data_IF_923854786348
#
_entry.id   IF_923854786348
#
_cell.length_a   1.000
_cell.length_b   1.000
_cell.length_c   1.000
_cell.angle_alpha   90.00
_cell.angle_beta   90.00
_cell.angle_gamma   90.00
#
_symmetry.space_group_name_H-M   'P 1'
#
loop_
_entity.id
_entity.type
_entity.pdbx_description
1 polymer ?
#
# COMPACT_ATOMS: atom_id res chain seq x y z
N UNK A 1 -20.87 -50.89 3.96
CA UNK A 1 -21.55 -49.03 3.78
C UNK A 1 -21.09 -47.96 4.64
N UNK A 2 -20.79 -47.13 3.62
CA UNK A 2 -20.09 -46.12 3.81
C UNK A 2 -20.78 -44.98 4.70
N UNK A 3 -20.51 -44.43 5.92
CA UNK A 3 -21.10 -43.66 6.76
C UNK A 3 -21.56 -42.36 6.27
N UNK A 4 -22.84 -41.60 6.56
CA UNK A 4 -23.02 -40.61 5.98
C UNK A 4 -23.43 -39.63 7.32
N UNK A 5 -22.81 -38.32 6.95
CA UNK A 5 -23.03 -37.11 7.62
C UNK A 5 -23.73 -36.44 7.10
N UNK A 6 -25.05 -35.87 7.84
CA UNK A 6 -25.72 -34.83 7.41
C UNK A 6 -24.84 -33.24 7.63
N UNK A 7 -24.32 -32.82 6.23
CA UNK A 7 -23.35 -31.73 6.55
C UNK A 7 -24.28 -30.49 5.93
N UNK A 8 -25.00 -29.54 6.94
CA UNK A 8 -25.38 -27.86 6.24
C UNK A 8 -23.78 -27.20 6.14
N UNK A 9 -24.18 -26.14 4.63
CA UNK A 9 -23.66 -25.35 4.40
C UNK A 9 -24.33 -23.97 4.41
N UNK A 10 -23.60 -23.51 5.19
CA UNK A 10 -24.20 -21.55 5.15
C UNK A 10 -23.16 -20.60 4.85
N UNK A 11 -23.30 -19.67 3.63
CA UNK A 11 -22.99 -18.39 3.61
C UNK A 11 -22.43 -17.54 4.50
N UNK A 12 -21.49 -17.26 5.12
CA UNK A 12 -21.09 -16.53 6.11
C UNK A 12 -21.29 -15.00 6.15
N UNK A 13 -21.36 -14.88 4.63
CA UNK A 13 -21.46 -13.30 3.60
C UNK A 13 -22.98 -12.68 4.19
N UNK A 14 -24.17 -13.98 3.83
CA UNK A 14 -25.00 -13.64 3.74
C UNK A 14 -26.21 -14.13 4.65
N UNK A 15 -25.54 -15.23 5.85
CA UNK A 15 -26.08 -15.89 6.63
C UNK A 15 -27.09 -17.18 6.02
N UNK A 16 -27.65 -16.94 4.52
CA UNK A 16 -28.18 -18.05 4.44
C UNK A 16 -27.87 -19.66 4.12
N UNK A 17 -28.39 -20.43 4.79
CA UNK A 17 -28.32 -21.76 4.50
C UNK A 17 -28.31 -22.24 2.68
N UNK A 18 -27.24 -22.73 1.97
CA UNK A 18 -26.85 -23.08 0.99
C UNK A 18 -27.57 -24.52 0.62
N UNK A 19 -27.74 -24.87 1.70
CA UNK A 19 -28.14 -26.62 1.13
C UNK A 19 -27.74 -26.96 2.39
N UNK A 20 -28.45 -28.48 2.64
CA UNK A 20 -27.99 -29.41 3.63
C UNK A 20 -27.83 -31.07 2.60
N UNK A 21 -26.87 -31.79 2.79
CA UNK A 21 -26.20 -33.06 1.91
C UNK A 21 -25.84 -33.86 2.97
N UNK A 22 -26.13 -35.11 2.10
CA UNK A 22 -25.41 -36.64 3.60
C UNK A 22 -23.98 -36.60 2.66
N UNK A 23 -22.93 -36.60 3.20
CA UNK A 23 -21.78 -36.53 2.50
C UNK A 23 -21.22 -37.94 3.25
N UNK A 24 -20.49 -38.61 2.35
CA UNK A 24 -19.65 -39.69 3.16
C UNK A 24 -18.41 -39.39 3.91
N UNK A 25 -18.39 -39.89 4.83
CA UNK A 25 -17.07 -39.90 5.74
C UNK A 25 -15.96 -39.66 5.36
N UNK A 26 -15.49 -40.49 4.12
CA UNK A 26 -14.54 -40.61 3.44
C UNK A 26 -13.96 -39.37 2.51
N UNK A 27 -15.49 -38.68 2.66
CA UNK A 27 -14.87 -37.33 1.56
C UNK A 27 -14.56 -35.98 3.20
N UNK A 28 -15.19 -36.21 3.85
CA UNK A 28 -14.55 -35.43 5.11
C UNK A 28 -13.29 -35.60 5.94
N UNK A 29 -12.59 -34.34 5.76
CA UNK A 29 -11.33 -34.36 6.65
C UNK A 29 -11.40 -35.06 8.45
N UNK A 30 -10.43 -35.44 8.55
CA UNK A 30 -10.64 -36.05 10.46
C UNK A 30 -10.38 -34.76 11.03
N UNK A 31 -10.44 -33.35 10.85
CA UNK A 31 -10.37 -31.79 11.24
C UNK A 31 -10.59 -30.95 10.50
N UNK A 32 -11.44 -29.89 11.59
CA UNK A 32 -11.27 -28.77 10.35
C UNK A 32 -10.86 -27.36 11.04
N UNK A 33 -10.13 -27.55 12.45
CA UNK A 33 -9.25 -26.44 12.93
C UNK A 33 -8.15 -26.05 11.83
N UNK A 34 -7.68 -26.45 10.47
CA UNK A 34 -6.80 -25.94 9.46
C UNK A 34 -7.62 -25.38 8.15
N UNK A 35 -7.48 -24.58 7.98
CA UNK A 35 -7.67 -23.85 6.74
C UNK A 35 -8.41 -24.54 5.83
N UNK A 36 -9.02 -25.23 5.60
CA UNK A 36 -9.51 -26.08 4.31
C UNK A 36 -10.55 -25.52 3.16
N UNK A 37 -10.22 -25.73 1.85
CA UNK A 37 -10.84 -25.28 0.89
C UNK A 37 -11.81 -26.42 0.26
N UNK A 38 -13.02 -26.20 0.12
CA UNK A 38 -13.88 -27.39 -0.73
C UNK A 38 -14.49 -26.67 -2.27
N UNK A 39 -14.72 -27.10 -3.05
CA UNK A 39 -15.11 -27.26 -4.61
C UNK A 39 -16.33 -27.77 -4.53
N UNK A 40 -17.37 -26.78 -4.49
CA UNK A 40 -18.63 -27.12 -5.02
C UNK A 40 -19.62 -26.59 -5.71
N UNK A 41 -20.07 -27.12 -6.84
CA UNK A 41 -20.66 -26.49 -7.69
C UNK A 41 -20.06 -25.64 -8.74
N UNK A 42 -18.77 -25.67 -9.04
CA UNK A 42 -17.45 -25.44 -9.93
C UNK A 42 -17.39 -24.08 -9.23
N UNK A 43 -17.46 -24.25 -8.22
CA UNK A 43 -17.05 -22.78 -7.32
C UNK A 43 -16.46 -23.50 -6.10
N UNK A 44 -15.15 -22.29 -6.01
CA UNK A 44 -13.63 -23.06 -4.53
C UNK A 44 -14.60 -22.06 -3.54
N UNK A 45 -14.81 -22.61 -2.36
CA UNK A 45 -15.40 -22.09 -1.12
C UNK A 45 -14.20 -22.28 0.15
N UNK A 46 -14.10 -21.23 0.88
CA UNK A 46 -13.00 -21.49 1.99
C UNK A 46 -14.41 -21.79 3.41
N UNK A 47 -13.86 -22.83 4.03
CA UNK A 47 -14.30 -23.11 5.30
C UNK A 47 -14.02 -22.38 6.16
N UNK A 48 -14.87 -21.49 6.93
CA UNK A 48 -14.52 -20.41 7.74
C UNK A 48 -14.58 -20.44 9.55
N UNK A 49 -15.32 -21.61 9.76
CA UNK A 49 -16.03 -22.20 10.91
C UNK A 49 -16.92 -23.52 10.38
N UNK A 50 -16.18 -24.65 11.60
CA UNK A 50 -17.08 -26.07 11.46
C UNK A 50 -17.62 -26.31 12.79
N UNK A 51 -18.89 -26.61 13.08
CA UNK A 51 -19.75 -26.85 14.13
C UNK A 51 -20.12 -28.70 13.91
N UNK A 52 -19.84 -29.77 14.16
CA UNK A 52 -18.56 -29.59 15.39
C UNK A 52 -16.74 -29.55 14.42
N UNK A 53 -15.69 -28.93 15.16
CA UNK A 53 -14.60 -29.21 14.24
C UNK A 53 -14.21 -30.64 14.08
N UNK A 54 -14.15 -31.45 14.97
CA UNK A 54 -13.46 -32.92 14.97
C UNK A 54 -14.09 -33.77 13.91
N UNK A 55 -13.63 -34.84 13.35
CA UNK A 55 -14.24 -36.21 13.19
C UNK A 55 -15.23 -37.00 14.61
N UNK A 56 -15.08 -37.14 15.40
CA UNK A 56 -15.21 -38.26 16.00
C UNK A 56 -16.52 -37.23 16.99
N UNK A 57 -16.50 -35.79 16.73
CA UNK A 57 -17.77 -35.25 17.39
C UNK A 57 -18.76 -35.22 16.38
N UNK A 58 -18.43 -35.00 14.88
CA UNK A 58 -19.56 -34.93 13.57
C UNK A 58 -20.00 -36.25 13.45
N UNK A 59 -19.22 -37.55 13.79
CA UNK A 59 -19.60 -39.07 13.45
C UNK A 59 -20.97 -39.01 14.66
N UNK A 60 -20.34 -38.44 15.86
CA UNK A 60 -20.68 -39.12 17.51
C UNK A 60 -22.88 -38.18 17.17
N UNK A 61 -22.53 -37.22 16.88
CA UNK A 61 -24.10 -36.29 16.15
C UNK A 61 -24.62 -37.01 14.79
N UNK A 62 -23.96 -37.34 14.18
CA UNK A 62 -24.54 -37.23 12.27
C UNK A 62 -24.68 -35.75 12.11
N UNK A 63 -23.85 -34.83 12.55
CA UNK A 63 -24.30 -33.47 11.87
C UNK A 63 -23.23 -32.99 11.81
N UNK A 64 -22.89 -32.15 10.95
CA UNK A 64 -21.44 -31.18 10.45
C UNK A 64 -22.01 -30.01 10.41
N UNK A 65 -22.22 -28.57 10.32
CA UNK A 65 -22.25 -27.10 10.10
C UNK A 65 -21.26 -26.67 9.74
N UNK A 66 -20.97 -26.81 8.60
CA UNK A 66 -19.54 -25.23 7.97
C UNK A 66 -20.33 -24.22 6.93
N UNK A 67 -19.66 -23.25 8.06
CA UNK A 67 -19.80 -21.66 7.58
C UNK A 67 -18.49 -21.60 6.62
N UNK A 68 -19.32 -20.96 5.15
CA UNK A 68 -17.72 -21.23 4.24
C UNK A 68 -18.68 -19.68 3.87
N UNK A 69 -17.41 -18.90 2.83
CA UNK A 69 -17.26 -17.72 2.21
C UNK A 69 -16.79 -18.16 0.86
N UNK A 70 -17.39 -17.87 -0.28
CA UNK A 70 -17.11 -18.20 -1.99
C UNK A 70 -15.68 -17.40 -2.40
N UNK A 71 -14.67 -18.19 -2.69
CA UNK A 71 -13.59 -17.87 -2.80
C UNK A 71 -13.67 -17.45 -4.46
N UNK A 72 -13.90 -15.97 -4.84
CA UNK A 72 -14.09 -15.28 -6.05
C UNK A 72 -12.76 -15.21 -6.58
N UNK A 73 -12.55 -16.49 -7.82
CA UNK A 73 -11.60 -16.18 -8.52
C UNK A 73 -11.47 -14.87 -9.34
N UNK A 74 -10.77 -13.95 -8.79
CA UNK A 74 -10.81 -12.76 -10.01
C UNK A 74 -9.58 -13.10 -10.82
N UNK A 75 -9.57 -12.25 -12.32
CA UNK A 75 -9.01 -12.75 -13.58
C UNK A 75 -7.98 -11.63 -12.90
N UNK A 76 -6.53 -11.95 -12.64
CA UNK A 76 -5.21 -10.85 -12.49
C UNK A 76 -5.71 -9.66 -13.64
N UNK A 77 -6.17 -9.48 -15.00
CA UNK A 77 -6.21 -8.50 -16.00
C UNK A 77 -7.71 -7.84 -15.40
N UNK A 78 -8.96 -8.45 -14.05
CA UNK A 78 -9.29 -7.67 -13.87
C UNK A 78 -9.17 -6.52 -11.91
N UNK A 79 -8.03 -6.92 -11.98
CA UNK A 79 -7.39 -6.00 -10.90
C UNK A 79 -7.04 -4.99 -11.46
N UNK A 80 -7.60 -3.86 -11.19
CA UNK A 80 -7.22 -2.61 -11.26
C UNK A 80 -6.32 -1.58 -10.52
N UNK A 81 -5.28 -1.34 -10.69
CA UNK A 81 -4.22 -0.27 -9.82
C UNK A 81 -5.22 0.96 -9.71
N UNK A 82 -4.97 1.70 -8.14
CA UNK A 82 -5.60 2.79 -7.64
C UNK A 82 -5.19 3.69 -7.91
N UNK A 83 -3.90 3.73 -8.76
CA UNK A 83 -2.32 5.07 -9.12
C UNK A 83 -2.03 4.86 -10.37
N UNK A 84 -1.98 5.75 -10.92
CA UNK A 84 -1.87 6.03 -12.28
C UNK A 84 -0.27 5.47 -12.44
N UNK A 85 0.59 5.78 -11.35
CA UNK A 85 1.82 5.46 -11.08
C UNK A 85 2.76 5.09 -9.83
N UNK A 86 3.87 4.45 -10.15
CA UNK A 86 3.95 3.98 -8.26
C UNK A 86 6.00 4.18 -8.85
N UNK A 87 6.88 4.24 -7.79
CA UNK A 87 7.96 3.96 -7.86
C UNK A 87 8.71 2.98 -7.83
N UNK A 88 9.55 2.79 -8.80
CA UNK A 88 10.14 1.45 -9.12
C UNK A 88 11.80 1.56 -7.80
N UNK A 89 11.73 2.39 -7.12
CA UNK A 89 13.30 2.06 -6.18
C UNK A 89 12.43 2.33 -4.57
N UNK A 90 11.57 1.71 -4.62
CA UNK A 90 11.15 0.72 -2.67
C UNK A 90 11.90 0.87 -2.44
N UNK A 91 12.33 0.77 -1.03
CA UNK A 91 13.85 0.42 -0.43
C UNK A 91 13.12 -0.75 0.15
N UNK A 92 13.84 -1.68 0.01
CA UNK A 92 13.29 -3.37 -0.33
C UNK A 92 14.75 -4.21 1.10
N UNK A 93 15.83 -3.33 1.03
CA UNK A 93 16.97 -3.43 2.43
C UNK A 93 15.90 -3.03 3.75
N UNK A 94 16.11 -3.81 4.55
CA UNK A 94 15.42 -3.11 6.05
C UNK A 94 16.64 -3.15 6.99
N UNK A 95 16.25 -2.40 7.96
CA UNK A 95 16.85 -2.06 9.25
C UNK A 95 16.26 -2.93 10.25
N UNK A 96 16.76 -3.88 11.42
CA UNK A 96 15.80 -4.22 12.10
C UNK A 96 15.75 -3.22 13.44
N UNK A 97 16.26 -2.21 13.58
CA UNK A 97 16.29 -1.18 14.71
C UNK A 97 16.19 -0.20 14.21
N UNK A 98 15.18 0.67 15.29
CA UNK A 98 14.87 2.12 14.58
C UNK A 98 15.75 3.41 14.76
N UNK A 99 15.95 3.71 13.97
CA UNK A 99 17.12 4.47 13.73
C UNK A 99 16.77 6.12 14.66
N UNK A 100 15.15 6.50 14.71
CA UNK A 100 14.80 6.97 16.06
C UNK A 100 13.45 6.38 16.68
N UNK A 101 13.57 7.15 18.03
CA UNK A 101 12.73 6.44 19.36
C UNK A 101 11.57 7.40 19.66
N UNK A 102 11.39 8.51 19.23
CA UNK A 102 10.21 9.57 19.64
C UNK A 102 9.08 8.94 19.06
N UNK A 103 9.28 8.39 17.54
CA UNK A 103 7.53 7.62 17.02
C UNK A 103 8.32 7.02 15.96
N UNK A 104 7.31 6.05 15.63
CA UNK A 104 7.32 5.28 14.53
C UNK A 104 6.22 6.04 13.56
N UNK A 105 6.99 6.22 12.42
CA UNK A 105 5.64 6.19 11.21
C UNK A 105 5.44 5.04 10.14
N UNK A 106 4.46 4.77 10.43
CA UNK A 106 4.38 3.38 8.76
C UNK A 106 3.57 4.28 7.43
N UNK A 107 4.08 3.73 6.46
CA UNK A 107 3.01 4.23 5.18
C UNK A 107 3.19 2.73 4.17
N UNK A 108 2.09 2.84 3.44
CA UNK A 108 1.89 1.79 2.18
C UNK A 108 3.03 2.11 1.21
N UNK A 109 3.73 1.16 0.66
CA UNK A 109 4.84 1.06 -0.25
C UNK A 109 4.39 1.85 -1.59
N UNK A 110 3.17 1.79 -2.07
CA UNK A 110 2.48 2.35 -3.44
C UNK A 110 2.71 3.78 -2.85
N UNK A 111 2.86 4.71 -1.67
CA UNK A 111 2.71 5.74 -1.04
C UNK A 111 4.85 6.40 -1.60
N UNK A 112 5.21 5.09 -1.81
CA UNK A 112 6.53 5.99 -1.64
C UNK A 112 7.10 7.08 -2.82
N UNK A 113 7.63 7.79 -2.92
CA UNK A 113 7.64 8.61 -3.28
C UNK A 113 6.96 9.64 -4.28
N UNK A 114 5.30 9.87 -4.11
CA UNK A 114 4.27 10.06 -4.96
C UNK A 114 4.10 11.48 -4.81
N UNK A 115 4.74 11.82 -3.55
CA UNK A 115 4.70 13.06 -3.27
C UNK A 115 6.36 13.58 -3.02
N UNK A 116 6.88 14.26 -4.29
CA UNK A 116 8.26 14.54 -3.41
C UNK A 116 9.40 15.92 -3.99
N UNK A 117 10.62 15.97 -3.44
CA UNK A 117 11.08 16.83 -3.51
C UNK A 117 12.74 16.56 -4.41
N UNK A 118 12.69 17.32 -5.61
CA UNK A 118 13.84 16.86 -6.64
C UNK A 118 14.81 17.60 -6.70
N UNK A 119 16.32 17.96 -7.12
CA UNK A 119 16.92 18.70 -8.03
C UNK A 119 16.30 19.73 -9.54
N UNK A 120 15.74 20.86 -9.40
CA UNK A 120 15.64 21.69 -10.39
C UNK A 120 16.62 20.52 -11.90
N UNK A 121 17.61 20.43 -11.62
CA UNK A 121 18.48 19.79 -12.84
C UNK A 121 18.04 18.59 -13.29
N UNK A 122 16.87 18.02 -12.55
CA UNK A 122 16.34 17.02 -12.89
C UNK A 122 14.96 16.73 -13.74
N UNK A 123 14.64 17.82 -14.38
CA UNK A 123 13.66 18.23 -14.86
C UNK A 123 13.33 17.60 -16.22
N UNK A 124 14.47 17.59 -16.78
CA UNK A 124 14.18 16.94 -18.38
C UNK A 124 13.81 15.23 -18.05
N UNK A 125 14.30 14.69 -17.05
CA UNK A 125 14.06 13.67 -16.59
C UNK A 125 12.39 13.74 -15.71
N UNK A 126 12.23 14.26 -15.02
CA UNK A 126 11.07 14.61 -14.84
C UNK A 126 9.47 14.59 -15.82
N UNK A 127 10.10 15.42 -16.99
CA UNK A 127 9.16 15.47 -18.09
C UNK A 127 8.49 13.90 -18.62
N UNK A 128 9.57 12.79 -19.10
CA UNK A 128 9.81 11.64 -19.67
C UNK A 128 9.18 11.11 -18.67
N UNK A 129 8.89 11.34 -17.04
CA UNK A 129 8.17 10.43 -16.53
C UNK A 129 6.45 11.01 -16.43
N UNK A 130 6.60 12.58 -16.30
CA UNK A 130 4.96 12.92 -16.32
C UNK A 130 4.52 12.25 -17.71
N UNK A 131 4.84 12.35 -19.27
CA UNK A 131 4.63 11.96 -20.29
C UNK A 131 3.61 10.24 -20.34
N UNK A 132 4.84 10.00 -19.65
CA UNK A 132 4.39 8.07 -19.38
C UNK A 132 3.20 7.95 -18.75
N UNK A 133 3.04 9.23 -17.20
CA UNK A 133 1.81 9.11 -16.63
C UNK A 133 0.79 9.63 -16.91
N UNK A 134 1.18 10.37 -18.23
CA UNK A 134 -0.01 11.25 -18.87
C UNK A 134 -0.20 10.05 -19.79
N UNK A 135 0.38 9.15 -20.08
CA UNK A 135 -0.44 8.02 -21.05
C UNK A 135 -0.90 7.08 -20.44
N UNK A 136 -0.78 6.71 -19.26
CA UNK A 136 -1.55 5.87 -17.84
C UNK A 136 -2.85 6.32 -17.98
N UNK A 137 -2.95 7.68 -18.11
CA UNK A 137 -4.06 8.31 -17.56
C UNK A 137 -5.05 8.95 -18.64
N UNK A 138 -4.90 8.56 -19.55
CA UNK A 138 -5.44 8.97 -20.76
C UNK A 138 -6.05 7.19 -21.51
N UNK A 139 -5.19 6.56 -21.18
CA UNK A 139 -5.51 5.78 -22.20
C UNK A 139 -5.51 3.92 -21.34
N UNK A 140 -5.86 4.63 -20.26
CA UNK A 140 -5.58 3.32 -19.54
C UNK A 140 -6.65 3.43 -17.87
N UNK A 141 -7.08 4.45 -18.40
CA UNK A 141 -8.37 4.73 -16.84
C UNK A 141 -9.40 3.75 -16.68
N UNK A 142 -10.21 3.76 -16.21
CA UNK A 142 -11.10 3.64 -15.47
C UNK A 142 -12.34 3.66 -14.52
N UNK A 143 -13.28 4.64 -15.36
CA UNK A 143 -14.23 5.05 -14.37
C UNK A 143 -14.96 3.68 -13.62
N UNK A 144 -14.74 3.79 -12.04
CA UNK A 144 -15.51 2.74 -11.38
C UNK A 144 -16.60 3.19 -10.65
N UNK A 145 -16.59 4.20 -10.48
CA UNK A 145 -17.71 5.17 -9.44
C UNK A 145 -17.92 6.28 -9.82
N UNK A 146 -18.79 7.21 -9.39
CA UNK A 146 -18.63 8.71 -9.95
C UNK A 146 -17.47 9.60 -8.89
N UNK A 147 -17.00 8.99 -8.46
CA UNK A 147 -15.69 9.50 -7.44
C UNK A 147 -14.48 9.15 -8.15
N UNK A 148 -14.55 7.46 -8.54
CA UNK A 148 -13.30 6.53 -8.75
C UNK A 148 -13.01 6.16 -9.72
N UNK A 149 -11.50 6.72 -9.71
CA UNK A 149 -10.79 6.71 -11.52
C UNK A 149 -9.93 5.42 -10.55
N UNK A 150 -9.78 3.88 -11.52
CA UNK A 150 -8.67 3.23 -11.42
C UNK A 150 -8.45 2.86 -12.52
N UNK A 151 -7.02 2.25 -12.82
CA UNK A 151 -6.24 2.33 -14.02
C UNK A 151 -6.24 0.38 -14.50
N UNK A 152 -6.22 -0.10 -15.70
CA UNK A 152 -5.88 -1.03 -16.46
C UNK A 152 -4.01 -1.28 -16.23
N UNK A 153 -3.61 -0.15 -16.31
CA UNK A 153 -2.11 -0.04 -16.11
C UNK A 153 -1.30 1.07 -15.11
N UNK A 154 -0.08 1.12 -14.95
CA UNK A 154 0.39 1.55 -13.72
C UNK A 154 1.65 1.42 -14.66
N UNK A 155 2.11 3.31 -14.43
CA UNK A 155 3.95 3.38 -14.96
C UNK A 155 4.93 3.33 -13.68
N UNK A 156 5.92 2.37 -13.65
CA UNK A 156 6.79 2.59 -12.42
C UNK A 156 8.18 3.12 -13.02
N UNK A 157 8.24 3.96 -12.45
CA UNK A 157 9.08 5.07 -12.44
C UNK A 157 9.99 4.87 -11.69
N UNK A 158 11.81 4.83 -12.88
CA UNK A 158 12.66 4.54 -12.96
C UNK A 158 14.06 5.28 -13.43
N UNK A 159 13.76 6.33 -13.93
CA UNK A 159 14.24 7.24 -14.77
C UNK A 159 15.12 8.59 -14.15
N UNK A 160 14.12 8.95 -12.66
CA UNK A 160 14.76 10.20 -12.06
C UNK A 160 16.07 9.35 -11.41
N UNK A 161 15.92 8.32 -10.88
CA UNK A 161 17.34 7.28 -9.84
C UNK A 161 16.98 8.30 -8.64
N UNK A 162 17.96 8.06 -7.73
CA UNK A 162 18.37 8.57 -6.63
C UNK A 162 18.50 10.28 -6.52
N UNK A 163 17.38 11.15 -5.15
CA UNK A 163 17.04 12.41 -5.84
C UNK A 163 18.18 13.35 -5.06
N UNK A 164 19.77 12.76 -4.25
CA UNK A 164 20.66 13.18 -4.22
C UNK A 164 20.84 14.91 -3.28
N UNK A 165 19.45 14.72 -2.70
CA UNK A 165 19.20 16.84 -2.37
C UNK A 165 20.43 17.17 -1.26
N UNK A 166 20.89 16.15 -0.78
CA UNK A 166 22.05 16.73 -0.05
C UNK A 166 21.72 17.62 1.33
N UNK A 167 20.83 17.87 1.82
CA UNK A 167 20.18 18.94 2.51
C UNK A 167 20.56 18.70 3.75
N UNK A 168 20.99 19.35 4.73
CA UNK A 168 21.63 19.46 5.91
C UNK A 168 20.11 19.30 6.99
N UNK A 169 20.18 17.62 7.76
CA UNK A 169 19.07 17.00 8.47
C UNK A 169 18.65 18.29 9.53
N UNK A 170 19.81 19.23 10.39
CA UNK A 170 19.22 19.84 11.59
C UNK A 170 18.91 21.37 10.85
N UNK A 171 19.08 21.77 9.80
CA UNK A 171 18.32 23.03 8.74
C UNK A 171 17.37 22.46 8.34
N UNK A 172 17.00 21.07 8.00
CA UNK A 172 15.62 20.96 7.77
C UNK A 172 14.81 21.28 8.59
N UNK A 173 15.00 20.00 10.14
CA UNK A 173 13.96 20.47 11.17
C UNK A 173 13.78 21.54 11.78
N UNK A 174 14.47 22.66 11.61
CA UNK A 174 14.37 23.72 12.33
C UNK A 174 13.81 24.88 10.95
N UNK A 175 13.99 24.21 9.82
CA UNK A 175 12.77 25.17 8.94
C UNK A 175 11.29 24.79 8.61
N UNK A 176 11.27 23.26 9.63
CA UNK A 176 9.86 23.08 9.67
C UNK A 176 9.45 22.83 11.17
N UNK A 177 9.88 23.21 11.84
CA UNK A 177 9.59 23.79 13.53
C UNK A 177 9.41 22.57 14.23
N UNK A 178 10.32 21.54 13.59
CA UNK A 178 10.30 20.14 14.82
C UNK A 178 11.39 19.83 15.18
N UNK A 179 11.01 19.32 16.55
CA UNK A 179 12.32 18.65 17.26
C UNK A 179 12.34 17.32 17.32
N UNK A 180 11.47 16.93 17.42
CA UNK A 180 11.18 15.27 17.13
C UNK A 180 11.24 14.50 16.07
N UNK A 181 11.70 13.37 16.12
CA UNK A 181 12.39 12.71 14.33
C UNK A 181 12.13 11.08 14.89
N UNK A 182 11.23 10.73 13.87
CA UNK A 182 10.65 9.02 14.47
C UNK A 182 11.15 8.54 13.13
N UNK A 183 11.29 7.49 13.47
CA UNK A 183 12.04 6.26 12.41
C UNK A 183 10.64 6.08 11.17
N UNK A 184 11.37 5.54 10.09
CA UNK A 184 10.17 5.43 8.87
C UNK A 184 10.54 3.71 8.54
N UNK A 185 8.79 3.38 8.23
CA UNK A 185 8.40 2.01 8.20
C UNK A 185 7.62 1.75 6.68
N UNK A 186 7.64 0.63 6.09
CA UNK A 186 6.79 0.22 5.32
C UNK A 186 5.90 -0.69 5.67
N UNK A 187 4.55 -0.61 5.22
CA UNK A 187 3.64 -1.85 5.39
C UNK A 187 3.82 -3.10 5.26
N UNK A 188 4.42 -3.26 4.37
CA UNK A 188 4.68 -4.67 3.70
C UNK A 188 5.63 -4.98 4.44
N UNK A 189 7.03 -4.61 5.05
CA UNK A 189 8.27 -5.39 5.44
C UNK A 189 8.28 -5.36 6.79
N UNK A 190 9.08 -5.82 7.17
CA UNK A 190 9.17 -6.38 8.73
C UNK A 190 10.35 -5.62 8.87
N UNK A 191 10.85 -4.24 9.09
CA UNK A 191 11.89 -3.85 9.82
C UNK A 191 11.40 -1.77 9.30
N UNK A 192 12.67 -1.18 9.26
CA UNK A 192 12.69 0.34 9.35
C UNK A 192 13.55 0.41 7.90
N UNK A 193 13.20 1.45 7.19
CA UNK A 193 13.69 2.22 6.13
C UNK A 193 15.43 2.60 6.34
N UNK A 194 16.77 2.00 5.55
CA UNK A 194 17.78 2.03 6.56
C UNK A 194 17.63 3.99 5.97
N UNK A 195 18.83 4.63 7.04
CA UNK A 195 18.41 5.81 7.22
C UNK A 195 17.34 6.65 6.87
N UNK A 196 16.29 6.24 7.38
CA UNK A 196 14.70 6.45 7.10
C UNK A 196 14.82 7.45 8.38
N UNK A 197 13.96 8.57 7.85
CA UNK A 197 13.85 9.19 8.86
C UNK A 197 12.53 10.10 9.00
N UNK A 198 11.56 10.47 9.92
CA UNK A 198 10.00 11.34 9.32
C UNK A 198 10.14 12.37 10.33
N UNK A 199 9.34 13.63 10.31
CA UNK A 199 9.04 15.09 11.12
C UNK A 199 8.06 15.20 10.71
N UNK A 200 7.03 15.28 11.83
CA UNK A 200 5.86 15.71 11.70
C UNK A 200 5.76 16.97 11.71
N UNK A 201 4.88 17.87 10.84
CA UNK A 201 4.36 19.44 11.27
C UNK A 201 3.20 19.17 11.38
N UNK A 202 2.51 20.52 11.47
CA UNK A 202 0.58 20.67 12.11
C UNK A 202 0.10 20.33 10.72
N UNK A 203 0.68 20.42 8.84
CA UNK A 203 0.16 20.34 8.48
C UNK A 203 0.43 18.77 7.78
N UNK A 204 1.42 18.30 7.96
CA UNK A 204 1.59 16.96 7.17
C UNK A 204 3.12 16.18 7.78
N UNK A 205 3.23 14.68 7.30
CA UNK A 205 4.68 13.90 7.60
C UNK A 205 5.44 14.24 6.47
N UNK A 206 7.06 14.58 6.78
CA UNK A 206 7.74 14.36 5.92
C UNK A 206 8.20 13.18 5.98
N UNK A 207 8.84 12.34 5.11
CA UNK A 207 10.01 11.36 4.88
C UNK A 207 11.16 11.64 4.62
N UNK A 208 12.22 10.70 4.73
CA UNK A 208 13.13 10.88 3.90
C UNK A 208 14.24 9.72 4.46
N UNK A 209 15.31 9.69 3.60
CA UNK A 209 16.34 9.14 3.90
C UNK A 209 17.68 9.56 3.94
N UNK A 210 18.78 9.87 5.04
CA UNK A 210 19.94 10.26 5.08
C UNK A 210 20.93 9.42 4.62
N UNK A 211 21.87 9.85 4.14
CA UNK A 211 23.04 9.12 3.25
C UNK A 211 23.90 9.28 4.54
N UNK A 212 25.36 8.58 3.99
CA UNK A 212 26.47 8.11 5.33
C UNK A 212 26.98 9.18 5.86
N UNK A 213 26.50 10.30 5.18
CA UNK A 213 26.91 11.91 5.90
C UNK A 213 26.22 12.74 6.85
N UNK A 214 24.78 11.89 7.10
CA UNK A 214 23.86 12.19 8.05
C UNK A 214 23.43 14.15 6.92
N UNK A 215 23.08 13.99 5.85
CA UNK A 215 22.64 14.75 4.65
C UNK A 215 21.45 14.02 4.62
N UNK A 216 20.13 14.70 4.06
CA UNK A 216 19.31 14.36 3.82
C UNK A 216 18.86 14.06 2.04
N UNK A 217 19.32 12.83 1.78
CA UNK A 217 19.71 12.32 0.23
C UNK A 217 18.16 12.52 -0.60
N UNK A 218 16.66 12.11 0.29
CA UNK A 218 15.52 11.92 -0.02
C UNK A 218 15.02 12.50 0.73
N UNK A 219 13.65 13.57 0.35
CA UNK A 219 12.33 14.15 0.72
C UNK A 219 11.48 13.93 0.23
N UNK A 220 10.41 13.73 1.06
CA UNK A 220 9.30 13.37 0.28
C UNK A 220 7.77 13.56 1.52
N UNK A 221 6.62 13.90 1.08
CA UNK A 221 5.23 14.37 1.64
C UNK A 221 4.51 13.25 2.03
N UNK A 222 3.92 12.53 3.17
CA UNK A 222 3.10 11.65 3.06
C UNK A 222 1.67 11.75 2.56
N UNK A 223 0.85 13.13 2.59
CA UNK A 223 -0.03 13.55 2.18
C UNK A 223 0.42 14.85 1.57
N UNK A 224 -0.31 15.33 0.79
CA UNK A 224 -0.39 17.05 -0.16
C UNK A 224 -1.68 17.35 0.35
N UNK A 225 -1.79 18.57 0.83
CA UNK A 225 -3.16 19.37 0.93
C UNK A 225 -2.64 20.68 0.65
N UNK A 226 -3.73 21.50 0.47
CA UNK A 226 -3.18 23.18 0.08
C UNK A 226 -2.69 23.43 1.10
N UNK A 227 -3.18 23.27 2.79
CA UNK A 227 -2.21 23.70 3.83
C UNK A 227 -0.56 23.75 3.75
N UNK A 228 0.13 22.48 3.12
CA UNK A 228 0.68 22.12 2.92
C UNK A 228 1.79 23.00 1.99
N UNK A 229 1.25 23.31 1.18
CA UNK A 229 1.34 24.56 0.04
C UNK A 229 2.80 25.71 0.47
N UNK A 230 2.18 25.89 1.34
CA UNK A 230 3.32 27.11 2.19
C UNK A 230 4.50 26.47 2.87
N UNK A 231 4.67 25.37 3.02
CA UNK A 231 5.80 24.91 3.97
C UNK A 231 6.32 23.90 3.05
N UNK A 232 5.67 23.23 1.52
CA UNK A 232 6.83 23.63 0.37
C UNK A 232 7.56 24.71 -0.22
N UNK A 233 6.85 25.39 -0.15
CA UNK A 233 7.38 26.58 -1.28
C UNK A 233 8.69 26.59 0.28
N UNK A 234 8.56 26.95 1.37
CA UNK A 234 9.32 27.43 2.29
C UNK A 234 11.22 26.63 1.79
N UNK A 235 10.68 24.98 2.37
CA UNK A 235 11.29 24.32 1.50
C UNK A 235 11.95 24.60 0.53
N UNK A 236 11.72 24.43 -0.65
CA UNK A 236 11.79 24.96 -2.15
C UNK A 236 12.50 26.12 -2.63
N UNK A 237 12.18 27.28 -1.49
CA UNK A 237 13.47 28.49 -1.45
C UNK A 237 14.37 28.53 -0.53
N UNK A 238 14.36 27.76 0.66
CA UNK A 238 15.53 27.10 1.10
C UNK A 238 16.77 26.49 1.12
N UNK A 239 16.54 25.45 0.21
CA UNK A 239 17.29 24.50 -0.35
C UNK A 239 17.20 24.51 -1.82
N UNK A 240 17.19 25.21 -2.79
CA UNK A 240 16.59 25.52 -4.02
C UNK A 240 16.29 23.98 -5.11
N UNK A 241 14.81 23.76 -4.62
CA UNK A 241 14.47 22.31 -4.91
C UNK A 241 13.12 22.78 -5.69
N UNK A 242 12.55 21.84 -6.51
CA UNK A 242 11.23 21.10 -6.94
C UNK A 242 10.42 21.09 -6.67
N UNK A 243 9.08 20.93 -6.22
CA UNK A 243 8.09 19.79 -5.90
C UNK A 243 7.36 19.34 -6.72
N UNK A 244 6.61 17.98 -6.68
CA UNK A 244 6.15 17.02 -7.37
C UNK A 244 5.01 16.22 -6.82
N UNK A 245 4.10 16.06 -7.19
CA UNK A 245 3.11 15.18 -6.78
C UNK A 245 2.65 14.65 -8.60
N UNK A 246 3.38 13.50 -7.87
CA UNK A 246 3.38 12.31 -10.01
C UNK A 246 1.87 11.51 -9.92
N UNK A 247 1.15 11.75 -9.10
CA UNK A 247 -0.20 10.69 -9.36
C UNK A 247 -1.15 12.58 -10.35
N UNK A 248 -1.05 13.34 -9.36
CA UNK A 248 -1.59 14.73 -10.68
C UNK A 248 -0.81 15.03 -11.35
N UNK A 249 0.84 14.88 -11.58
CA UNK A 249 1.50 15.53 -12.44
C UNK A 249 1.82 16.97 -12.25
N UNK A 250 1.67 17.66 -11.19
CA UNK A 250 1.91 18.85 -11.38
C UNK A 250 3.12 19.45 -10.35
N UNK A 251 3.72 20.46 -10.59
CA UNK A 251 5.31 20.77 -10.48
C UNK A 251 4.86 22.18 -9.54
N UNK A 252 5.54 22.17 -8.13
CA UNK A 252 5.28 23.68 -7.83
C UNK A 252 6.77 24.12 -7.58
N UNK A 253 7.31 24.97 -8.27
CA UNK A 253 8.71 26.02 -8.16
C UNK A 253 8.78 27.41 -7.38
N UNK A 254 10.15 27.63 -7.15
CA UNK A 254 10.05 28.77 -6.47
C UNK A 254 10.24 30.11 -7.14
N UNK A 255 9.50 30.00 -8.25
CA UNK A 255 9.75 31.09 -9.01
C UNK A 255 8.46 32.00 -9.09
N UNK A 256 7.78 32.62 -8.64
CA UNK A 256 6.80 33.53 -8.92
C UNK A 256 7.15 34.25 -10.08
N UNK A 257 6.94 34.17 -11.43
CA UNK A 257 6.86 34.83 -12.47
C UNK A 257 6.39 36.10 -12.05
N UNK A 258 7.67 36.82 -12.03
CA UNK A 258 7.38 38.58 -11.94
C UNK A 258 7.10 38.99 -13.50
N UNK A 259 6.01 39.23 -13.67
CA UNK A 259 5.21 39.71 -14.75
C UNK A 259 4.76 41.21 -13.85
#
# INVERSE_FOLDING_TARGET
MSQLINVTFIDVTTGITLGIYEVPLEQLPQSFETATTLNMGGSDWSIEEAEPKTAEEFIKSGQLTLKMRQLKKVDPKDVLFSLPTIAGDIPTDVSPEAAYNDFIFTMHEDSWRQYEFLLPQSSELVQLELDKIKEIKENYSKEVDESLTAYTNCHLRQTIGNPQLSIGFEPLKALLLTKEAGSLALKNYEGFVPGGFTLKTGETTYYGTLDDQQKVNLLGIANFSENTINEIKFIIQAFGLIFIDWCNGEIIEGHSSRN
#
